data_IF_860563397954
#
_entry.id   IF_860563397954
#
_cell.length_a   1.000
_cell.length_b   1.000
_cell.length_c   1.000
_cell.angle_alpha   90.00
_cell.angle_beta   90.00
_cell.angle_gamma   90.00
#
_symmetry.space_group_name_H-M   'P 1'
#
loop_
_entity.id
_entity.type
_entity.pdbx_description
1 polymer ?
#
# COMPACT_ATOMS: atom_id res chain seq x y z
N UNK A 1 -24.27 -2.64 4.52
CA UNK A 1 -22.92 -2.19 5.03
C UNK A 1 -21.98 -3.48 4.02
N UNK A 2 -21.13 -3.32 3.48
CA UNK A 2 -20.50 -4.40 2.58
C UNK A 2 -18.92 -4.05 3.75
N UNK A 3 -18.56 -5.80 4.19
CA UNK A 3 -17.60 -5.96 5.08
C UNK A 3 -16.42 -6.36 4.02
N UNK A 4 -15.39 -6.01 4.18
CA UNK A 4 -13.99 -6.36 3.16
C UNK A 4 -12.57 -6.26 4.18
N UNK A 5 -11.86 -7.50 4.00
CA UNK A 5 -10.93 -7.78 5.19
C UNK A 5 -9.60 -7.77 4.45
N UNK A 6 -8.84 -7.09 4.59
CA UNK A 6 -7.08 -7.67 4.09
C UNK A 6 -6.29 -8.39 4.93
N UNK A 7 -5.59 -9.02 4.82
CA UNK A 7 -4.48 -10.01 5.32
C UNK A 7 -3.25 -9.88 4.98
N UNK A 8 -2.75 -8.93 5.44
CA UNK A 8 -1.22 -8.28 5.56
C UNK A 8 -0.08 -8.95 5.60
N UNK A 9 1.20 -9.29 4.65
CA UNK A 9 2.16 -10.21 4.50
C UNK A 9 3.12 -9.29 6.02
N UNK A 10 3.70 -9.62 6.91
CA UNK A 10 4.72 -9.09 7.22
C UNK A 10 5.55 -8.11 6.55
N UNK A 11 5.58 -6.68 7.38
CA UNK A 11 6.32 -5.94 6.69
C UNK A 11 7.41 -5.78 6.30
N UNK A 12 8.42 -5.65 5.02
CA UNK A 12 10.01 -5.93 4.30
C UNK A 12 10.41 -4.70 4.29
N UNK A 13 11.36 -4.18 5.08
CA UNK A 13 11.87 -2.96 4.54
C UNK A 13 12.97 -2.67 3.55
N UNK A 14 12.81 -2.00 2.95
CA UNK A 14 13.84 -1.92 1.55
C UNK A 14 14.53 -0.30 0.99
N UNK A 15 15.96 -0.41 0.99
CA UNK A 15 16.44 0.43 0.66
C UNK A 15 16.89 0.61 -1.16
N UNK A 16 16.07 0.04 -1.89
CA UNK A 16 15.92 0.04 -3.24
C UNK A 16 14.22 0.45 -3.61
N UNK A 17 14.19 1.37 -4.12
CA UNK A 17 12.64 1.90 -4.84
C UNK A 17 12.32 0.72 -5.91
N UNK A 18 13.31 0.07 -6.83
CA UNK A 18 12.88 -0.55 -7.76
C UNK A 18 11.81 -2.16 -7.04
N UNK A 19 12.51 -2.48 -5.85
CA UNK A 19 11.58 -3.56 -5.55
C UNK A 19 10.34 -3.59 -5.31
N UNK A 20 9.76 -1.98 -5.41
CA UNK A 20 8.46 -1.32 -5.62
C UNK A 20 7.50 -1.82 -6.64
N UNK A 21 6.61 -2.90 -6.95
CA UNK A 21 6.01 -3.50 -7.98
C UNK A 21 4.04 -3.16 -7.77
N UNK A 22 3.88 -1.92 -8.45
CA UNK A 22 2.69 -1.57 -8.53
C UNK A 22 1.53 -2.03 -8.75
N UNK A 23 0.35 -1.98 -7.29
CA UNK A 23 -0.43 -3.23 -7.60
C UNK A 23 -0.44 -4.84 -6.96
N UNK A 24 0.66 -4.75 -6.80
CA UNK A 24 1.61 -5.91 -5.96
C UNK A 24 1.76 -5.63 -4.48
N UNK A 25 2.36 -4.41 -4.10
CA UNK A 25 3.16 -4.10 -3.24
C UNK A 25 1.85 -2.89 -2.53
N UNK A 26 1.91 -3.06 -1.53
CA UNK A 26 1.28 -2.04 -0.65
C UNK A 26 2.49 -0.77 0.41
N UNK A 27 2.70 0.19 0.93
CA UNK A 27 3.92 1.09 1.10
C UNK A 27 3.23 1.28 2.51
N UNK A 28 4.15 1.35 3.54
CA UNK A 28 4.27 1.84 4.87
C UNK A 28 5.55 2.89 5.06
N UNK A 29 5.46 4.07 4.98
CA UNK A 29 5.93 5.52 5.30
C UNK A 29 6.24 5.49 6.46
N UNK A 30 7.65 5.50 6.98
CA UNK A 30 7.56 6.23 8.68
C UNK A 30 8.73 7.08 8.68
N UNK A 31 8.64 8.17 9.11
CA UNK A 31 10.00 9.00 9.98
C UNK A 31 9.36 9.50 10.95
N UNK A 32 10.17 9.38 11.94
CA UNK A 32 10.11 9.66 13.44
C UNK A 32 8.74 8.92 13.89
N UNK A 33 7.69 9.83 14.08
CA UNK A 33 6.38 9.98 14.41
C UNK A 33 5.42 9.73 13.50
N UNK A 34 5.91 10.47 12.31
CA UNK A 34 5.12 10.64 11.43
C UNK A 34 4.75 9.35 10.41
N UNK A 35 3.41 8.98 10.18
CA UNK A 35 3.74 7.61 9.50
C UNK A 35 2.32 7.14 8.71
N UNK A 36 2.51 6.66 7.37
CA UNK A 36 1.02 6.22 6.58
C UNK A 36 1.36 5.29 6.06
N UNK A 37 0.59 4.67 5.70
CA UNK A 37 0.23 3.50 4.32
C UNK A 37 -0.99 3.25 3.80
N UNK A 38 -0.65 3.02 2.16
CA UNK A 38 -1.73 2.67 1.65
C UNK A 38 -1.52 1.10 1.06
N UNK A 39 -3.01 0.57 0.87
CA UNK A 39 -2.92 -0.84 0.33
C UNK A 39 -2.47 -1.02 -1.06
N UNK A 40 -2.13 -2.16 -1.75
CA UNK A 40 -1.74 -2.53 -2.56
C UNK A 40 -2.29 -1.62 -4.09
N UNK A 41 -4.12 -1.90 -3.72
CA UNK A 41 -4.75 -1.86 -4.52
C UNK A 41 -5.09 0.06 -4.81
N UNK A 42 -4.92 0.46 -4.47
CA UNK A 42 -4.73 2.31 -4.05
C UNK A 42 -4.13 2.55 -5.30
N UNK A 43 -3.54 2.58 -5.15
CA UNK A 43 -2.07 2.42 -6.91
C UNK A 43 -3.10 2.18 -8.36
N UNK A 44 -3.23 1.24 -8.40
CA UNK A 44 -4.03 0.98 -8.93
C UNK A 44 -4.96 1.38 -9.54
N UNK A 45 -5.86 1.50 -8.80
CA UNK A 45 -7.58 2.08 -8.71
C UNK A 45 -7.10 4.00 -9.51
N UNK A 46 -5.77 4.06 -8.39
CA UNK A 46 -6.48 5.83 -9.33
C UNK A 46 -5.10 5.99 -10.40
N UNK A 47 -4.88 4.63 -11.11
CA UNK A 47 -3.98 4.94 -11.86
C UNK A 47 -2.54 5.27 -11.85
N UNK A 48 -1.81 5.41 -10.25
CA UNK A 48 -0.26 5.86 -9.93
C UNK A 48 0.57 5.20 -10.71
N UNK A 49 1.43 5.55 -11.24
CA UNK A 49 2.84 4.93 -10.85
C UNK A 49 3.92 4.71 -9.54
N UNK A 50 5.06 4.50 -9.70
CA UNK A 50 5.75 3.82 -8.35
C UNK A 50 5.63 5.62 -7.53
N UNK A 51 6.52 6.77 -8.49
CA UNK A 51 7.32 7.53 -7.92
C UNK A 51 5.43 8.36 -7.31
N UNK A 52 4.71 8.21 -8.21
CA UNK A 52 3.13 8.81 -7.49
C UNK A 52 3.06 8.28 -6.29
N UNK A 53 2.84 7.00 -6.19
CA UNK A 53 2.43 6.12 -5.00
C UNK A 53 3.52 6.55 -3.84
N UNK A 54 4.60 6.51 -4.16
CA UNK A 54 5.55 7.01 -2.99
C UNK A 54 5.40 8.22 -2.37
N UNK A 55 4.75 9.41 -3.09
CA UNK A 55 4.41 10.69 -3.08
C UNK A 55 2.86 11.01 -2.41
N UNK A 56 2.05 10.20 -2.53
CA UNK A 56 0.86 9.95 -2.03
C UNK A 56 1.00 9.01 -0.51
N UNK A 57 1.97 8.07 -0.87
CA UNK A 57 2.39 7.26 0.90
C UNK A 57 2.92 8.32 2.14
N UNK A 58 4.22 9.18 1.15
CA UNK A 58 4.38 10.26 2.53
C UNK A 58 3.11 11.33 2.65
N UNK A 59 2.57 11.96 1.60
CA UNK A 59 1.51 13.07 1.98
C UNK A 59 0.70 12.24 3.21
N UNK A 60 -0.47 10.60 3.16
CA UNK A 60 -0.84 9.87 3.83
C UNK A 60 0.26 9.83 5.48
N UNK A 61 1.08 10.05 5.12
CA UNK A 61 1.88 10.02 6.38
C UNK A 61 2.54 11.58 7.57
N UNK A 62 1.63 12.35 6.80
CA UNK A 62 1.74 13.35 7.14
C UNK A 62 3.25 14.60 6.77
N UNK A 63 3.73 13.99 5.47
CA UNK A 63 5.28 14.08 5.39
C UNK A 63 4.53 15.19 4.40
N UNK A 64 5.94 15.88 3.79
CA UNK A 64 6.38 16.46 2.17
C UNK A 64 5.99 14.94 1.21
N UNK A 65 5.75 15.58 0.06
CA UNK A 65 5.98 14.72 -1.21
C UNK A 65 7.22 13.76 -1.46
N UNK A 66 8.42 14.68 -1.26
CA UNK A 66 9.60 13.99 -1.75
C UNK A 66 10.48 13.77 -0.19
N UNK A 67 9.95 12.93 0.87
CA UNK A 67 10.12 12.49 1.82
C UNK A 67 10.80 10.83 1.97
N UNK A 68 10.06 9.77 0.96
CA UNK A 68 11.01 9.18 0.39
C UNK A 68 12.62 9.18 0.03
N UNK A 69 12.85 10.37 -0.73
CA UNK A 69 14.29 10.91 -1.15
C UNK A 69 14.90 11.02 0.37
N UNK A 70 14.61 11.08 2.02
CA UNK A 70 15.25 11.75 2.87
C UNK A 70 16.16 10.12 3.51
N UNK A 71 17.52 10.40 4.04
CA UNK A 71 17.75 9.08 4.51
C UNK A 71 17.21 9.06 6.07
N UNK A 72 16.74 9.63 6.56
CA UNK A 72 15.90 9.73 7.84
C UNK A 72 14.57 8.66 7.61
N UNK A 73 14.09 8.45 6.19
CA UNK A 73 13.01 8.52 6.27
C UNK A 73 12.78 6.93 6.02
N UNK A 74 12.33 5.92 6.62
CA UNK A 74 11.92 4.61 6.13
C UNK A 74 10.96 4.13 5.40
N UNK A 75 11.17 3.13 4.52
CA UNK A 75 10.04 2.42 3.49
C UNK A 75 10.07 1.01 3.42
N UNK A 76 8.60 0.47 3.74
CA UNK A 76 8.50 -0.54 3.78
C UNK A 76 7.01 -1.13 2.57
N UNK A 77 7.31 -2.76 2.15
CA UNK A 77 6.79 -2.90 1.46
C UNK A 77 5.86 -4.38 2.24
N UNK A 78 4.60 -4.44 1.51
CA UNK A 78 4.06 -5.80 2.17
C UNK A 78 2.74 -6.32 0.87
N UNK A 79 2.64 -7.13 0.90
CA UNK A 79 1.25 -7.90 -0.26
C UNK A 79 0.26 -8.06 0.70
N UNK A 80 -1.37 -7.80 0.17
CA UNK A 80 -2.24 -8.26 0.98
C UNK A 80 -3.20 -9.14 0.08
N UNK A 81 -3.78 -10.19 1.04
CA UNK A 81 -5.04 -10.89 0.16
C UNK A 81 -6.69 -10.34 0.94
N UNK A 82 -6.83 -9.60 -0.21
CA UNK A 82 -8.29 -8.97 -0.53
C UNK A 82 -9.36 -10.09 -0.21
N UNK A 83 -10.53 -9.85 0.89
CA UNK A 83 -11.87 -10.69 0.59
C UNK A 83 -12.60 -9.85 1.19
N UNK A 84 -14.14 -10.25 0.23
CA UNK A 84 -15.00 -9.43 1.47
C UNK A 84 -16.43 -10.60 1.13
N UNK A 85 -17.43 -9.56 1.24
CA UNK A 85 -19.01 -10.45 1.05
C UNK A 85 -18.91 -10.62 -0.24
N UNK A 86 -19.03 -10.04 -1.15
CA UNK A 86 -19.17 -9.71 -2.59
C UNK A 86 -18.69 -10.82 -3.31
N UNK A 87 -17.25 -11.31 -2.16
CA UNK A 87 -16.95 -12.66 -3.08
C UNK A 87 -17.72 -14.10 -2.77
N UNK A 88 -18.33 -13.91 -1.64
CA UNK A 88 -19.51 -15.02 -1.40
C UNK A 88 -20.84 -15.19 -1.97
N UNK A 89 -21.17 -13.58 -2.91
CA UNK A 89 -22.15 -13.84 -3.78
C UNK A 89 -22.04 -14.45 -5.05
N UNK A 90 -20.59 -14.63 -5.71
CA UNK A 90 -20.06 -14.69 -6.76
C UNK A 90 -20.23 -16.59 -6.70
N UNK A 91 -19.17 -17.00 -5.53
CA UNK A 91 -19.45 -18.52 -5.15
C UNK A 91 -20.68 -18.98 -5.44
N UNK A 92 -21.58 -18.64 -4.84
CA UNK A 92 -23.19 -18.57 -4.56
C UNK A 92 -23.58 -18.89 -6.13
N UNK A 93 -23.48 -18.19 -7.11
CA UNK A 93 -24.57 -18.20 -8.69
C UNK A 93 -23.50 -19.20 -9.37
N UNK A 94 -22.79 -19.75 -8.43
CA UNK A 94 -21.52 -20.74 -9.87
C UNK A 94 -21.90 -22.25 -9.43
N UNK A 95 -23.29 -22.30 -7.97
CA UNK A 95 -23.65 -23.40 -7.67
C UNK A 95 -25.22 -23.61 -7.83
#
# INVERSE_FOLDING_TARGET
VNIEISVLSPLKRINNLEEIEVGKHGLFIKEGLCQGLLLPQVATDYGWNRIQFLEQTCYKAGLDKDCYKQKTTEIFIFSAIVFGEKDLEKHRSDK
#
